data_IF_928030076013
#
_entry.id   IF_928030076013
#
_cell.length_a   1.000
_cell.length_b   1.000
_cell.length_c   1.000
_cell.angle_alpha   90.00
_cell.angle_beta   90.00
_cell.angle_gamma   90.00
#
_symmetry.space_group_name_H-M   'P 1'
#
loop_
_entity.id
_entity.type
_entity.pdbx_description
1 polymer ?
#
# COMPACT_ATOMS: atom_id res chain seq x y z
N UNK A 1 13.50 -9.70 2.40
CA UNK A 1 12.13 -8.54 2.03
C UNK A 1 12.53 -7.84 1.23
N UNK A 2 11.36 -6.94 0.16
CA UNK A 2 11.40 -5.86 0.04
C UNK A 2 10.71 -4.85 0.86
N UNK A 3 11.39 -3.47 0.71
CA UNK A 3 9.93 -2.30 1.23
C UNK A 3 9.14 -1.85 -0.72
N UNK A 4 8.03 -2.37 -0.69
CA UNK A 4 6.84 -1.16 -1.48
C UNK A 4 6.28 0.06 -0.57
N UNK A 5 6.32 1.08 -1.50
CA UNK A 5 5.71 2.31 -1.42
C UNK A 5 4.66 2.46 -1.79
N UNK A 6 3.67 2.93 -1.66
CA UNK A 6 2.44 3.40 -2.23
C UNK A 6 1.67 4.68 -1.58
N UNK A 7 1.22 5.10 -2.89
CA UNK A 7 1.28 6.80 -1.99
C UNK A 7 -0.56 6.48 -2.51
N UNK A 8 -1.30 6.85 -1.66
CA UNK A 8 -2.49 6.71 -1.33
C UNK A 8 -3.28 8.07 -0.72
N UNK A 9 -4.63 8.56 -1.32
CA UNK A 9 -5.14 9.50 -1.03
C UNK A 9 -5.26 9.47 0.41
N UNK A 10 -5.62 10.28 1.72
CA UNK A 10 -6.11 10.24 3.22
C UNK A 10 -6.96 9.35 3.01
N UNK A 11 -8.15 9.37 2.75
CA UNK A 11 -9.26 9.16 2.49
C UNK A 11 -9.80 7.48 2.09
N UNK A 12 -8.66 6.98 1.32
CA UNK A 12 -8.44 5.57 1.32
C UNK A 12 -7.74 4.62 1.53
N UNK A 13 -6.54 5.56 3.00
CA UNK A 13 -5.71 5.06 3.64
C UNK A 13 -6.22 4.09 4.22
N UNK A 14 -7.46 3.93 5.17
CA UNK A 14 -8.08 3.36 5.70
C UNK A 14 -8.81 2.15 5.09
N UNK A 15 -9.40 2.12 4.34
CA UNK A 15 -9.72 1.14 3.09
C UNK A 15 -8.57 0.29 2.76
N UNK A 16 -7.75 0.72 2.90
CA UNK A 16 -6.03 -0.24 1.97
C UNK A 16 -5.52 -0.68 3.24
N UNK A 17 -5.92 -0.16 4.09
CA UNK A 17 -5.06 -1.07 5.77
C UNK A 17 -5.90 -1.95 5.52
N UNK A 18 -7.56 -2.06 5.27
CA UNK A 18 -8.43 -3.15 6.06
C UNK A 18 -7.90 -4.45 4.85
N UNK A 19 -7.64 -3.91 3.61
CA UNK A 19 -7.44 -5.00 2.77
C UNK A 19 -5.61 -5.83 3.00
N UNK A 20 -4.99 -5.11 3.68
CA UNK A 20 -3.88 -5.23 3.93
C UNK A 20 -3.89 -6.58 4.42
N UNK A 21 -4.64 -6.03 5.76
CA UNK A 21 -4.78 -7.24 6.83
C UNK A 21 -5.22 -8.10 6.65
N UNK A 22 -6.70 -7.96 5.95
CA UNK A 22 -7.62 -8.78 5.43
C UNK A 22 -6.75 -9.91 4.59
N UNK A 23 -5.69 -9.67 3.73
CA UNK A 23 -4.72 -10.28 3.39
C UNK A 23 -3.65 -11.24 3.53
N UNK A 24 -3.52 -10.75 5.20
CA UNK A 24 -2.69 -11.09 6.39
C UNK A 24 -1.04 -10.39 6.33
N UNK A 25 -1.01 -8.50 5.82
CA UNK A 25 -0.25 -7.76 5.78
C UNK A 25 -0.37 -7.23 6.91
N UNK A 26 0.62 -7.76 7.77
CA UNK A 26 0.34 -6.73 8.90
C UNK A 26 1.39 -6.00 9.63
N UNK A 27 2.94 -6.14 8.21
CA UNK A 27 4.10 -5.07 8.82
C UNK A 27 4.18 -4.07 7.32
N UNK A 28 2.95 -3.32 7.75
CA UNK A 28 3.11 -1.83 7.48
C UNK A 28 3.08 -0.60 8.40
N UNK A 29 4.19 0.54 7.40
CA UNK A 29 3.84 1.62 8.20
C UNK A 29 2.93 2.86 7.16
N UNK A 30 2.84 3.81 7.57
CA UNK A 30 1.81 4.32 6.93
C UNK A 30 2.56 6.45 7.35
N UNK A 31 3.07 6.86 6.57
CA UNK A 31 3.91 7.97 6.39
C UNK A 31 3.10 8.96 5.87
N UNK A 32 2.11 10.48 6.12
CA UNK A 32 1.90 11.41 6.43
C UNK A 32 2.34 12.41 4.96
N UNK A 33 1.77 12.29 3.57
CA UNK A 33 2.45 13.49 2.57
C UNK A 33 2.27 14.47 2.86
N UNK A 34 2.57 15.59 1.83
CA UNK A 34 1.89 16.98 1.89
C UNK A 34 0.84 16.54 0.62
N UNK A 35 -0.17 17.93 0.59
CA UNK A 35 -1.36 17.58 0.00
C UNK A 35 -1.93 16.37 -0.22
N UNK A 36 -2.90 15.97 1.21
CA UNK A 36 -4.21 15.20 1.06
C UNK A 36 -3.34 13.61 0.86
N UNK A 37 -2.03 13.40 1.19
CA UNK A 37 -1.40 12.12 0.36
C UNK A 37 -0.90 11.04 1.60
N UNK A 38 -0.70 9.97 1.85
CA UNK A 38 -0.39 9.27 2.35
C UNK A 38 0.92 8.17 1.91
N UNK A 39 2.03 8.38 2.61
CA UNK A 39 2.60 6.94 1.78
C UNK A 39 2.63 5.83 2.65
N UNK A 40 2.41 4.59 2.46
CA UNK A 40 1.83 3.69 2.96
C UNK A 40 3.40 2.38 2.51
N UNK A 41 4.10 2.32 3.54
CA UNK A 41 5.49 1.51 3.40
C UNK A 41 4.60 -0.46 3.23
N UNK A 42 5.08 -1.10 2.50
CA UNK A 42 4.72 -2.53 3.22
C UNK A 42 5.81 -3.21 2.99
N UNK A 43 6.63 -3.89 4.15
CA UNK A 43 7.20 -5.07 3.86
C UNK A 43 6.61 -6.00 3.44
N UNK A 44 7.22 -6.82 2.57
CA UNK A 44 6.78 -7.95 2.13
C UNK A 44 8.11 -8.47 1.53
N UNK A 45 7.61 -10.35 1.05
CA UNK A 45 8.44 -10.78 0.42
C UNK A 45 8.61 -10.98 -1.04
N UNK A 46 9.43 -10.78 -2.05
CA UNK A 46 9.70 -10.97 -3.20
C UNK A 46 8.15 -10.96 -3.99
N UNK A 47 7.98 -12.21 -3.72
CA UNK A 47 6.81 -12.78 -4.49
C UNK A 47 5.52 -12.83 -4.42
N UNK A 48 5.49 -11.70 -3.34
CA UNK A 48 3.95 -11.01 -2.65
C UNK A 48 4.04 -9.59 -3.06
N UNK A 49 4.62 -9.28 -3.94
CA UNK A 49 4.79 -7.44 -4.48
C UNK A 49 3.15 -7.73 -5.44
N UNK A 50 3.08 -8.72 -5.92
CA UNK A 50 2.38 -9.23 -7.15
C UNK A 50 0.61 -8.58 -6.19
N UNK A 51 0.62 -8.85 -4.67
CA UNK A 51 -0.45 -8.79 -4.70
C UNK A 51 -0.80 -7.87 -3.62
N UNK A 52 0.12 -7.17 -3.27
CA UNK A 52 -0.05 -5.33 -3.06
C UNK A 52 -0.30 -4.87 -4.50
N UNK A 53 -0.30 -4.86 -5.54
CA UNK A 53 -0.44 -4.65 -6.66
C UNK A 53 -2.35 -4.56 -6.99
N UNK A 54 -2.54 -5.72 -6.67
CA UNK A 54 -3.63 -5.91 -6.70
C UNK A 54 -4.65 -5.75 -5.85
N UNK A 55 -4.06 -5.45 -4.83
CA UNK A 55 -5.14 -4.70 -3.38
C UNK A 55 -5.04 -3.58 -3.98
N UNK A 56 -3.86 -2.38 -4.44
CA UNK A 56 -4.39 -1.01 -5.18
C UNK A 56 -4.97 -0.86 -6.00
N UNK A 57 -5.74 -2.24 -6.75
CA UNK A 57 -6.58 -2.12 -8.01
C UNK A 57 -7.23 -2.40 -7.57
N UNK A 58 -7.94 -2.83 -6.42
CA UNK A 58 -9.71 -3.29 -5.42
C UNK A 58 -9.91 -1.65 -5.14
N UNK A 59 -8.75 -1.13 -4.73
CA UNK A 59 -8.86 -0.27 -3.43
C UNK A 59 -8.99 1.27 -4.87
N UNK A 60 -8.82 1.41 -6.35
CA UNK A 60 -8.82 1.96 -7.24
C UNK A 60 -8.08 3.08 -6.55
N UNK A 61 -6.79 2.63 -6.08
CA UNK A 61 -5.08 3.47 -6.12
C UNK A 61 -4.55 2.82 -7.16
N UNK A 62 -4.30 3.86 -8.06
CA UNK A 62 -3.06 3.99 -9.01
C UNK A 62 -1.68 3.86 -8.60
N UNK A 63 -1.37 2.54 -8.60
CA UNK A 63 -0.01 2.29 -8.64
C UNK A 63 1.04 2.45 -9.44
N UNK A 64 1.42 3.33 -9.35
CA UNK A 64 2.82 4.22 -10.14
C UNK A 64 4.43 3.12 -9.18
N UNK A 65 4.67 2.45 -9.54
CA UNK A 65 6.04 1.69 -9.64
C UNK A 65 7.02 2.34 -9.93
N UNK A 66 7.47 2.87 -9.25
CA UNK A 66 9.41 3.67 -9.66
C UNK A 66 10.17 2.81 -9.66
N UNK A 67 11.16 2.21 -11.02
CA UNK A 67 12.31 1.69 -10.69
C UNK A 67 13.03 1.93 -9.89
#
# INVERSE_FOLDING_TARGET
MKKVGIVCDNYKVNKFKEELILKGFTDFEVIPLPKDCSNIVVNVAVELISEISKICQTVELYFKRSN
#
